data_IF_629670409452
#
_entry.id   IF_629670409452
#
_cell.length_a   1.000
_cell.length_b   1.000
_cell.length_c   1.000
_cell.angle_alpha   90.00
_cell.angle_beta   90.00
_cell.angle_gamma   90.00
#
_symmetry.space_group_name_H-M   'P 1'
#
loop_
_entity.id
_entity.type
_entity.pdbx_description
1 polymer ?
#
# COMPACT_ATOMS: atom_id res chain seq x y z
N UNK A 1 -0.73 -0.26 1.91
CA UNK A 1 -0.47 -0.11 0.64
C UNK A 1 -1.16 -1.57 -0.01
N UNK A 2 -0.67 -2.54 0.63
CA UNK A 2 -0.98 -3.92 -0.31
C UNK A 2 -2.29 -3.95 -0.33
N UNK A 3 -3.10 -3.67 0.19
CA UNK A 3 -4.70 -3.51 -0.17
C UNK A 3 -5.19 -2.16 -1.07
N UNK A 4 -4.20 -1.44 -1.13
CA UNK A 4 -4.53 -0.70 -2.70
C UNK A 4 -4.22 -1.60 -4.01
N UNK A 5 -3.05 -1.73 -3.41
CA UNK A 5 -2.39 -2.51 -4.90
C UNK A 5 -3.36 -4.21 -5.35
N UNK A 6 -3.88 -4.78 -4.24
CA UNK A 6 -5.36 -5.49 -3.80
C UNK A 6 -6.39 -5.00 -5.08
N UNK A 7 -7.01 -4.08 -4.50
CA UNK A 7 -7.70 -2.93 -5.15
C UNK A 7 -7.96 -3.07 -6.88
N UNK A 8 -6.47 -2.22 -6.59
CA UNK A 8 -6.30 -2.11 -8.69
C UNK A 8 -6.00 -3.63 -9.29
N UNK A 9 -5.57 -4.89 -8.39
CA UNK A 9 -4.88 -6.05 -9.28
C UNK A 9 -6.68 -6.65 -9.20
N UNK A 10 -7.74 -6.36 -8.42
CA UNK A 10 -8.77 -7.29 -8.22
C UNK A 10 -9.84 -6.11 -9.62
N UNK A 11 -9.17 -4.82 -10.09
CA UNK A 11 -10.02 -4.25 -11.16
C UNK A 11 -9.32 -4.47 -12.52
N UNK A 12 -8.26 -5.02 -12.23
CA UNK A 12 -7.78 -5.52 -13.85
C UNK A 12 -8.41 -7.02 -14.36
N UNK A 13 -9.07 -7.84 -13.14
CA UNK A 13 -10.03 -8.97 -13.95
C UNK A 13 -11.72 -8.41 -13.80
N UNK A 14 -11.97 -7.51 -13.42
CA UNK A 14 -13.10 -7.00 -14.06
C UNK A 14 -13.54 -6.71 -15.37
N UNK A 15 -14.64 -6.89 -16.17
CA UNK A 15 -15.11 -6.49 -17.49
C UNK A 15 -15.82 -5.41 -17.45
N UNK A 16 -16.63 -4.81 -16.49
CA UNK A 16 -18.04 -3.53 -16.55
C UNK A 16 -17.63 -2.94 -15.44
N UNK A 17 -17.50 -1.52 -15.70
CA UNK A 17 -17.23 -0.52 -14.70
C UNK A 17 -17.72 -0.94 -13.23
N UNK A 18 -19.30 -1.65 -13.27
CA UNK A 18 -20.14 -1.67 -12.00
C UNK A 18 -18.84 -2.76 -11.33
N UNK A 19 -18.23 -3.88 -11.89
CA UNK A 19 -17.63 -4.67 -11.28
C UNK A 19 -16.23 -3.92 -10.63
N UNK A 20 -15.83 -3.21 -11.39
CA UNK A 20 -14.72 -2.24 -11.27
C UNK A 20 -14.73 -1.61 -9.44
N UNK A 21 -16.17 -1.35 -9.33
CA UNK A 21 -16.56 -0.10 -8.37
C UNK A 21 -16.44 -1.13 -7.61
N UNK A 22 -17.00 -1.94 -7.19
CA UNK A 22 -17.65 -3.18 -6.26
C UNK A 22 -16.13 -3.81 -5.74
N UNK A 23 -15.53 -4.27 -6.81
CA UNK A 23 -13.86 -4.56 -6.27
C UNK A 23 -13.10 -3.58 -5.61
N UNK A 24 -12.93 -2.50 -5.56
CA UNK A 24 -12.69 -1.19 -5.03
C UNK A 24 -13.05 -0.65 -3.43
N UNK A 25 -14.43 -1.46 -3.65
CA UNK A 25 -15.02 -0.56 -2.15
C UNK A 25 -14.21 -1.09 -1.06
N UNK A 26 -14.41 -2.57 -1.20
CA UNK A 26 -14.40 -3.34 0.33
C UNK A 26 -13.04 -3.03 0.51
N UNK A 27 -11.53 -3.60 -0.03
CA UNK A 27 -10.39 -3.37 -0.06
C UNK A 27 -10.27 -1.93 0.47
N UNK A 28 -10.67 -0.77 0.08
CA UNK A 28 -10.19 0.52 0.15
C UNK A 28 -10.92 1.14 1.58
N UNK A 29 -11.98 0.67 1.91
CA UNK A 29 -13.22 0.67 3.11
C UNK A 29 -12.56 0.37 4.45
N UNK A 30 -11.66 -0.68 3.90
CA UNK A 30 -10.99 -1.73 5.14
C UNK A 30 -9.40 -1.03 5.10
N UNK A 31 -8.99 -0.59 4.53
CA UNK A 31 -7.30 0.18 4.54
C UNK A 31 -7.91 1.72 5.43
N UNK A 32 -8.80 2.37 5.12
CA UNK A 32 -9.23 3.55 5.75
C UNK A 32 -9.62 3.04 7.05
N UNK A 33 -10.63 1.82 7.56
CA UNK A 33 -11.23 2.13 8.81
C UNK A 33 -9.79 1.14 9.95
N UNK A 34 -9.58 0.52 9.19
CA UNK A 34 -7.68 0.25 10.21
C UNK A 34 -7.17 1.23 10.56
N UNK A 35 -6.77 2.25 9.68
CA UNK A 35 -6.18 3.55 9.98
C UNK A 35 -4.51 3.49 9.45
N UNK A 36 -4.79 2.63 8.26
CA UNK A 36 -3.26 2.58 7.47
C UNK A 36 -3.53 4.17 6.72
N UNK A 37 -1.94 4.12 6.52
CA UNK A 37 -1.54 5.60 6.30
C UNK A 37 -1.09 5.39 4.46
N UNK A 38 -1.68 6.46 3.52
CA UNK A 38 -1.67 6.22 2.36
C UNK A 38 -0.46 7.82 1.76
N UNK A 39 0.89 7.29 1.28
CA UNK A 39 1.51 8.85 1.18
C UNK A 39 0.85 9.81 0.40
N UNK A 40 0.49 9.45 -0.30
CA UNK A 40 -0.50 10.38 -1.87
C UNK A 40 -1.91 10.91 -0.79
N UNK A 41 -2.12 10.14 0.12
CA UNK A 41 -3.34 10.54 0.90
C UNK A 41 -3.01 11.64 1.89
N UNK A 42 -1.54 11.48 2.57
CA UNK A 42 -1.43 12.19 3.70
C UNK A 42 -0.94 13.50 3.19
N UNK A 43 -0.59 13.64 1.70
CA UNK A 43 0.01 15.00 1.02
C UNK A 43 -1.61 15.68 0.71
N UNK A 44 -2.39 15.21 0.92
CA UNK A 44 -3.63 15.86 1.26
C UNK A 44 -4.33 16.56 2.51
N UNK A 45 -4.08 15.33 3.13
CA UNK A 45 -5.22 15.56 4.00
C UNK A 45 -4.17 16.72 5.35
N UNK A 46 -2.36 16.83 5.57
CA UNK A 46 -1.79 17.05 6.35
C UNK A 46 -2.27 18.71 5.90
N UNK A 47 -1.99 19.18 4.51
CA UNK A 47 -1.63 20.11 4.20
C UNK A 47 -2.99 20.73 4.36
N UNK A 48 -3.95 20.20 4.14
CA UNK A 48 -5.79 21.12 4.52
C UNK A 48 -5.38 21.03 5.81
N UNK A 49 -5.13 20.21 7.23
CA UNK A 49 -4.98 20.31 8.56
C UNK A 49 -4.30 21.74 8.29
N UNK A 50 -3.22 22.14 7.97
CA UNK A 50 -2.12 23.15 8.43
C UNK A 50 -3.11 24.44 7.68
N UNK A 51 -3.54 24.51 6.95
CA UNK A 51 -4.42 25.33 6.13
C UNK A 51 -5.40 26.09 7.33
N UNK A 52 -6.21 25.35 7.69
CA UNK A 52 -7.71 24.87 8.64
C UNK A 52 -7.46 25.62 10.00
N UNK A 53 -6.00 25.12 10.33
CA UNK A 53 -5.68 25.61 11.69
C UNK A 53 -4.86 27.07 11.36
N UNK A 54 -4.58 27.45 10.48
CA UNK A 54 -4.53 28.75 10.32
C UNK A 54 -5.54 29.82 9.46
N UNK A 55 -6.51 29.66 9.12
CA UNK A 55 -7.63 30.01 9.10
C UNK A 55 -8.95 30.15 10.10
N UNK A 56 -8.79 29.41 10.89
CA UNK A 56 -9.99 28.66 12.11
C UNK A 56 -9.11 28.09 13.06
N UNK A 57 -8.73 29.32 14.13
CA UNK A 57 -7.80 28.77 15.52
C UNK A 57 -8.51 27.98 16.37
N UNK A 58 -9.94 28.44 16.48
CA UNK A 58 -10.97 27.65 17.35
C UNK A 58 -11.25 26.05 17.15
N UNK A 59 -10.57 26.05 15.67
CA UNK A 59 -10.99 24.42 15.33
C UNK A 59 -9.43 23.43 16.20
N UNK A 60 -8.71 24.39 16.72
CA UNK A 60 -7.67 23.11 17.49
C UNK A 60 -7.82 23.70 19.09
N UNK A 61 -8.97 24.14 19.25
CA UNK A 61 -8.90 24.12 21.02
C UNK A 61 -9.97 22.46 21.20
N UNK A 62 -10.27 21.72 20.33
CA UNK A 62 -10.97 20.78 20.32
C UNK A 62 -9.37 19.48 20.22
N UNK A 63 -8.54 19.57 19.98
CA UNK A 63 -7.31 19.01 19.78
C UNK A 63 -6.73 18.76 20.75
N UNK A 64 -5.97 17.24 21.18
CA UNK A 64 -5.18 17.22 22.12
C UNK A 64 -4.53 18.05 22.58
N UNK A 65 -4.03 18.98 23.18
CA UNK A 65 -2.70 19.45 23.39
C UNK A 65 -1.41 18.66 23.30
N UNK A 66 -0.48 18.87 22.03
CA UNK A 66 0.43 18.23 21.16
C UNK A 66 0.46 17.96 19.81
N UNK A 67 -0.81 17.54 19.61
CA UNK A 67 -1.32 17.41 18.15
C UNK A 67 -1.47 18.61 17.16
N UNK A 68 -1.76 19.67 17.83
CA UNK A 68 -1.49 20.95 16.93
C UNK A 68 -0.18 21.28 17.06
N UNK A 69 0.90 20.68 17.75
CA UNK A 69 2.08 20.95 17.04
C UNK A 69 3.13 20.35 16.23
N UNK A 70 2.28 19.38 16.05
CA UNK A 70 2.93 18.55 14.52
C UNK A 70 2.37 18.55 13.57
N UNK A 71 1.01 19.67 13.62
CA UNK A 71 0.71 20.21 12.43
C UNK A 71 2.06 21.55 11.49
N UNK A 72 2.85 21.15 11.51
CA UNK A 72 3.78 21.62 10.66
C UNK A 72 4.37 21.13 9.84
N UNK A 73 5.58 21.53 8.55
CA UNK A 73 6.24 21.46 7.37
C UNK A 73 7.42 20.14 8.03
N UNK A 74 7.96 20.11 9.44
CA UNK A 74 8.17 19.68 9.99
C UNK A 74 7.77 17.94 10.09
N UNK A 75 6.54 17.69 10.66
CA UNK A 75 6.12 16.83 11.02
C UNK A 75 4.99 16.32 9.98
N UNK A 76 5.14 17.05 8.90
CA UNK A 76 4.60 16.54 7.79
C UNK A 76 5.59 15.94 7.39
N UNK A 77 6.68 16.09 7.02
CA UNK A 77 8.07 15.08 6.78
C UNK A 77 8.22 13.94 7.21
N UNK A 78 7.64 14.30 8.83
CA UNK A 78 7.79 13.16 10.18
C UNK A 78 7.08 11.86 9.41
N UNK A 79 6.05 12.54 8.93
CA UNK A 79 5.16 11.30 8.76
C UNK A 79 5.42 11.04 7.25
N UNK A 80 5.35 11.96 6.16
CA UNK A 80 5.31 11.21 4.58
C UNK A 80 6.57 10.06 4.68
N UNK A 81 7.76 10.49 4.95
CA UNK A 81 9.08 9.52 4.54
C UNK A 81 8.71 8.22 5.36
N UNK A 82 8.65 7.55 6.61
CA UNK A 82 8.30 6.61 6.85
C UNK A 82 6.93 5.40 6.21
N UNK A 83 5.80 6.49 5.96
CA UNK A 83 4.73 5.98 5.03
C UNK A 83 5.47 6.16 3.59
N UNK A 84 6.02 7.14 2.63
CA UNK A 84 6.64 6.32 1.75
C UNK A 84 7.09 4.76 1.30
N UNK A 85 7.70 5.00 2.48
CA UNK A 85 8.96 3.84 2.55
C UNK A 85 7.51 2.80 2.69
N UNK A 86 7.09 2.72 3.59
CA UNK A 86 5.85 1.54 4.04
C UNK A 86 5.30 1.35 2.98
N UNK A 87 4.64 2.58 2.42
CA UNK A 87 3.71 2.47 1.27
C UNK A 87 4.63 1.47 -0.25
N UNK A 88 6.13 1.70 -0.36
CA UNK A 88 6.94 1.06 -1.09
C UNK A 88 6.87 -0.32 -1.01
N UNK A 89 7.37 -0.63 0.28
CA UNK A 89 7.22 -1.81 1.21
C UNK A 89 6.29 -2.83 0.63
N UNK A 90 4.86 -1.92 0.86
CA UNK A 90 3.81 -2.99 1.34
C UNK A 90 3.14 -3.24 -0.22
N UNK A 91 3.72 -2.65 -1.35
CA UNK A 91 3.44 -2.43 -2.54
C UNK A 91 4.53 -3.70 -3.39
N UNK A 92 5.66 -3.84 -3.07
CA UNK A 92 6.47 -4.73 -3.77
C UNK A 92 6.23 -5.91 -2.98
N UNK A 93 5.98 -6.10 -1.63
CA UNK A 93 5.24 -7.31 -1.39
C UNK A 93 4.50 -8.13 -2.14
N UNK A 94 3.24 -7.60 -2.12
CA UNK A 94 2.63 -8.41 -2.71
C UNK A 94 2.66 -8.79 -4.19
N UNK A 95 3.43 -7.85 -4.82
CA UNK A 95 4.12 -8.11 -6.59
C UNK A 95 4.94 -9.35 -5.87
N UNK A 96 5.94 -9.42 -5.68
CA UNK A 96 7.26 -10.06 -4.85
C UNK A 96 6.38 -11.59 -4.70
N UNK A 97 5.40 -11.51 -4.22
CA UNK A 97 4.23 -12.56 -3.79
C UNK A 97 4.07 -13.27 -4.85
N UNK A 98 3.05 -12.57 -5.10
CA UNK A 98 2.81 -13.26 -7.03
C UNK A 98 3.01 -13.44 -8.24
N UNK A 99 4.45 -12.85 -8.01
CA UNK A 99 5.70 -13.41 -9.38
C UNK A 99 6.56 -14.81 -8.62
N UNK A 100 6.63 -14.80 -7.43
CA UNK A 100 7.10 -16.00 -6.98
C UNK A 100 6.33 -17.35 -6.89
N UNK A 101 5.00 -16.82 -6.43
CA UNK A 101 3.44 -18.20 -6.89
C UNK A 101 3.63 -18.57 -8.47
N UNK A 102 3.75 -17.46 -9.17
CA UNK A 102 3.21 -18.24 -10.52
C UNK A 102 4.41 -18.64 -11.17
N UNK A 103 5.56 -18.08 -11.27
CA UNK A 103 6.30 -18.53 -11.84
C UNK A 103 7.73 -19.78 -11.07
N UNK A 104 7.69 -19.22 -9.55
CA UNK A 104 8.59 -19.96 -8.73
C UNK A 104 8.10 -20.90 -8.07
N UNK A 105 7.22 -21.69 -8.12
CA UNK A 105 6.20 -22.77 -7.45
C UNK A 105 6.17 -23.90 -8.57
N UNK A 106 7.13 -23.72 -10.04
CA UNK A 106 6.92 -24.98 -10.58
C UNK A 106 8.03 -25.61 -10.83
N UNK A 107 9.06 -24.82 -10.21
CA UNK A 107 10.23 -25.61 -10.53
C UNK A 107 10.08 -26.71 -9.48
N UNK A 108 9.64 -28.20 -10.11
CA UNK A 108 9.41 -29.04 -9.62
C UNK A 108 9.92 -30.21 -10.91
N UNK A 109 9.86 -31.16 -10.89
CA UNK A 109 11.71 -31.88 -10.85
C UNK A 109 12.27 -32.25 -12.39
N UNK A 110 12.09 -31.81 -13.01
CA UNK A 110 12.40 -31.86 -14.11
C UNK A 110 13.84 -31.89 -14.64
N UNK A 111 14.81 -30.51 -14.08
CA UNK A 111 16.30 -30.58 -14.40
C UNK A 111 16.61 -31.25 -13.44
N UNK A 112 16.18 -32.32 -11.83
CA UNK A 112 16.27 -32.84 -11.75
C UNK A 112 16.67 -34.76 -12.53
N UNK A 113 15.75 -34.91 -12.86
CA UNK A 113 16.03 -35.76 -13.94
C UNK A 113 16.63 -35.65 -15.29
N UNK A 114 16.79 -34.47 -15.72
CA UNK A 114 18.68 -33.66 -16.71
C UNK A 114 19.50 -34.37 -15.99
N UNK A 115 19.99 -33.83 -15.24
CA UNK A 115 21.24 -34.12 -14.00
C UNK A 115 21.76 -35.56 -13.63
N UNK A 116 20.63 -36.63 -13.21
CA UNK A 116 20.21 -37.81 -12.89
C UNK A 116 20.96 -38.30 -14.40
N UNK A 117 20.60 -38.44 -15.58
CA UNK A 117 20.65 -38.66 -16.89
C UNK A 117 21.64 -38.59 -17.13
N UNK A 118 22.37 -37.53 -17.63
CA UNK A 118 23.90 -36.86 -17.36
C UNK A 118 24.64 -37.53 -16.48
N UNK A 119 24.62 -37.59 -15.68
CA UNK A 119 25.32 -38.32 -14.59
C UNK A 119 25.96 -39.99 -14.86
N UNK A 120 24.62 -40.31 -14.72
CA UNK A 120 24.73 -42.06 -15.26
C UNK A 120 25.25 -42.37 -16.61
N UNK A 121 25.52 -41.64 -17.92
CA UNK A 121 25.72 -41.57 -18.96
C UNK A 121 27.49 -41.39 -18.98
N UNK A 122 28.22 -41.16 -17.87
CA UNK A 122 30.17 -41.01 -17.69
C UNK A 122 30.24 -41.55 -16.68
#
# INVERSE_FOLDING_TARGET
>A
NALVCLAVWLCFSCRATVDKIMAIIFPITAFVAMGFEHCVANLYFIPMGIVLAGLQPELLEGMAAGQAHSLDLAGMIGNLVPVTLGNIVGGTVMVGMIYWFIYLRHLDPLHAEEESKTASAD
#
